data_IF_136365788369
#
_entry.id   IF_136365788369
#
_cell.length_a   1.000
_cell.length_b   1.000
_cell.length_c   1.000
_cell.angle_alpha   90.00
_cell.angle_beta   90.00
_cell.angle_gamma   90.00
#
_symmetry.space_group_name_H-M   'P 1'
#
loop_
_entity.id
_entity.type
_entity.pdbx_description
1 polymer ?
#
# COMPACT_ATOMS: atom_id res chain seq x y z
N UNK A 1 -2.23 -7.60 -7.56
CA UNK A 1 -2.86 -7.00 -9.32
C UNK A 1 -3.47 -8.03 -9.74
N UNK A 2 -4.29 -7.67 -10.93
CA UNK A 2 -5.00 -8.73 -11.73
C UNK A 2 -5.48 -7.83 -12.93
N UNK A 3 -4.81 -8.09 -14.15
CA UNK A 3 -5.94 -7.32 -15.22
C UNK A 3 -5.42 -5.85 -15.30
N UNK A 4 -4.39 -5.28 -14.95
CA UNK A 4 -4.02 -4.01 -14.45
C UNK A 4 -3.52 -3.10 -15.34
N UNK A 5 -2.81 -3.62 -16.48
CA UNK A 5 -1.76 -3.15 -17.85
C UNK A 5 -2.50 -1.61 -17.79
N UNK A 6 -3.41 -1.38 -17.82
CA UNK A 6 -3.78 0.44 -18.41
C UNK A 6 -3.34 0.95 -17.28
N UNK A 7 -3.93 0.65 -15.62
CA UNK A 7 -3.56 1.20 -14.85
C UNK A 7 -2.51 1.60 -13.87
N UNK A 8 -1.12 0.46 -14.01
CA UNK A 8 -0.16 -0.14 -12.84
C UNK A 8 0.72 0.77 -13.36
N UNK A 9 1.18 1.41 -15.01
CA UNK A 9 2.68 1.91 -14.32
C UNK A 9 2.28 3.10 -13.86
N UNK A 10 1.97 4.03 -13.65
CA UNK A 10 1.70 5.20 -12.84
C UNK A 10 1.94 4.66 -11.49
N UNK A 11 1.20 3.86 -10.70
CA UNK A 11 1.57 2.96 -9.57
C UNK A 11 2.85 2.41 -9.39
N UNK A 12 3.46 2.15 -10.26
CA UNK A 12 4.92 1.74 -10.38
C UNK A 12 5.63 2.76 -10.21
N UNK A 13 5.78 3.86 -11.27
CA UNK A 13 6.21 5.29 -11.16
C UNK A 13 6.11 5.86 -9.94
N UNK A 14 5.17 6.10 -9.50
CA UNK A 14 5.26 6.57 -7.66
C UNK A 14 6.35 5.89 -7.04
N UNK A 15 6.32 5.50 -6.97
CA UNK A 15 7.22 3.96 -6.35
C UNK A 15 8.52 4.15 -6.26
N UNK A 16 8.63 4.10 -7.52
CA UNK A 16 9.82 4.39 -7.95
C UNK A 16 10.50 6.02 -7.48
N UNK A 17 9.81 6.94 -7.94
CA UNK A 17 10.53 8.14 -7.42
C UNK A 17 10.55 8.25 -6.16
N UNK A 18 10.10 7.47 -4.98
CA UNK A 18 10.29 7.69 -3.34
C UNK A 18 11.95 7.92 -3.57
N UNK A 19 12.08 9.42 -2.31
CA UNK A 19 13.38 9.36 -2.17
C UNK A 19 14.05 8.54 -0.53
N UNK A 20 12.80 7.83 -0.20
CA UNK A 20 13.54 7.04 1.12
C UNK A 20 13.93 5.37 0.35
N UNK A 21 15.20 5.12 0.87
CA UNK A 21 16.03 4.34 0.24
C UNK A 21 14.78 2.78 0.28
N UNK A 22 15.07 2.46 1.97
CA UNK A 22 14.92 1.58 2.18
C UNK A 22 13.48 0.79 1.98
N UNK A 23 13.11 0.78 0.40
CA UNK A 23 11.08 0.37 0.03
C UNK A 23 11.45 -1.30 -0.44
N UNK A 24 10.72 -1.70 0.18
CA UNK A 24 10.62 -3.69 -0.45
C UNK A 24 9.07 -3.62 -1.05
N UNK A 25 9.11 -3.34 -2.60
CA UNK A 25 8.21 -2.99 -3.03
C UNK A 25 7.31 -4.68 -3.75
N UNK A 26 6.60 -5.87 -3.11
CA UNK A 26 6.39 -6.55 -3.10
C UNK A 26 4.76 -6.65 -4.41
N UNK A 27 5.16 -7.26 -5.50
CA UNK A 27 4.05 -7.12 -6.61
C UNK A 27 3.56 -8.51 -6.52
N UNK A 28 1.93 -8.81 -5.91
CA UNK A 28 1.29 -9.78 -6.22
C UNK A 28 0.21 -9.73 -7.33
N UNK A 29 0.78 -10.83 -8.35
CA UNK A 29 -0.30 -11.09 -9.46
C UNK A 29 -1.30 -11.65 -9.61
N UNK A 30 -1.88 -11.72 -9.59
CA UNK A 30 -3.30 -12.84 -9.44
C UNK A 30 -3.23 -13.87 -11.12
N UNK A 31 -2.42 -14.05 -11.91
CA UNK A 31 -2.12 -14.43 -13.25
C UNK A 31 -2.79 -13.73 -13.90
N UNK A 32 -2.45 -12.53 -14.61
CA UNK A 32 -2.88 -11.88 -15.57
C UNK A 32 -2.89 -12.29 -16.62
N UNK A 33 -3.20 -12.42 -17.97
CA UNK A 33 -3.71 -12.42 -19.07
C UNK A 33 -3.41 -11.21 -19.96
N UNK A 34 -2.87 -9.99 -19.15
CA UNK A 34 -2.77 -8.71 -20.26
C UNK A 34 -1.22 -8.47 -19.94
N UNK A 35 -0.63 -7.66 -20.36
CA UNK A 35 0.48 -6.91 -20.25
C UNK A 35 0.88 -6.16 -18.45
N UNK A 36 0.03 -6.84 -17.66
CA UNK A 36 0.20 -6.45 -16.35
C UNK A 36 1.83 -6.60 -15.69
N UNK A 37 2.15 -8.75 -16.24
CA UNK A 37 2.91 -9.14 -15.68
C UNK A 37 4.85 -8.34 -16.19
N UNK A 38 4.53 -8.23 -17.80
CA UNK A 38 5.13 -7.57 -18.63
C UNK A 38 5.86 -6.28 -18.01
N UNK A 39 4.81 -5.03 -17.93
CA UNK A 39 4.87 -4.09 -17.28
C UNK A 39 5.99 -4.11 -15.83
N UNK A 40 5.51 -5.11 -15.12
CA UNK A 40 6.24 -4.98 -13.75
C UNK A 40 7.24 -5.75 -13.81
N UNK A 41 7.62 -6.37 -14.78
CA UNK A 41 8.76 -6.95 -14.98
C UNK A 41 10.09 -5.74 -15.32
N UNK A 42 9.11 -4.98 -16.15
CA UNK A 42 10.12 -3.94 -16.94
C UNK A 42 10.45 -2.63 -15.54
N UNK A 43 9.42 -2.65 -14.70
CA UNK A 43 9.73 -1.74 -13.56
C UNK A 43 10.78 -2.44 -12.72
N UNK A 44 11.02 -3.82 -12.69
CA UNK A 44 11.66 -4.29 -11.48
C UNK A 44 13.09 -4.13 -12.65
N UNK A 45 13.17 -4.10 -13.49
CA UNK A 45 14.52 -3.86 -14.28
C UNK A 45 14.96 -2.61 -14.10
N UNK A 46 14.00 -1.56 -14.25
CA UNK A 46 13.92 -0.09 -14.11
C UNK A 46 14.58 0.23 -12.46
N UNK A 47 13.62 -0.64 -11.48
CA UNK A 47 14.46 -0.51 -10.32
C UNK A 47 15.85 -1.08 -10.02
N UNK A 48 16.12 -1.87 -10.14
CA UNK A 48 17.23 -2.64 -9.92
C UNK A 48 18.85 -1.73 -10.74
N UNK A 49 18.35 -0.94 -11.81
CA UNK A 49 18.93 -0.20 -12.71
C UNK A 49 19.16 1.49 -12.28
N UNK A 50 18.04 1.63 -11.10
CA UNK A 50 18.34 3.13 -10.31
C UNK A 50 19.32 2.69 -9.47
N UNK A 51 19.75 4.33 -9.12
CA UNK A 51 20.72 4.13 -7.59
C UNK A 51 19.79 4.54 -6.50
N UNK A 52 18.61 3.72 -6.34
CA UNK A 52 17.88 3.63 -5.10
C UNK A 52 18.29 2.36 -4.48
N UNK A 53 17.61 2.44 -3.44
CA UNK A 53 18.25 0.35 -2.80
C UNK A 53 16.63 0.19 -2.97
N UNK A 54 15.58 0.68 -3.40
CA UNK A 54 14.52 -0.47 -3.57
C UNK A 54 14.88 -1.75 -4.18
N UNK A 55 14.13 -2.46 -3.21
CA UNK A 55 14.26 -4.26 -3.56
C UNK A 55 12.52 -3.88 -4.41
N UNK A 56 12.31 -4.65 -5.51
CA UNK A 56 11.60 -5.07 -5.89
C UNK A 56 11.18 -6.79 -6.39
N UNK A 57 10.62 -7.66 -5.73
CA UNK A 57 9.71 -8.76 -6.03
C UNK A 57 8.35 -8.78 -6.67
N UNK A 58 8.44 -9.88 -7.33
CA UNK A 58 7.19 -10.53 -7.95
C UNK A 58 6.62 -11.46 -8.11
N UNK A 59 5.37 -12.07 -7.54
CA UNK A 59 5.28 -13.02 -7.54
C UNK A 59 3.68 -13.23 -8.41
N UNK A 60 3.46 -13.96 -9.33
CA UNK A 60 2.50 -14.27 -10.48
C UNK A 60 2.10 -16.02 -10.36
N UNK A 61 0.65 -16.15 -9.81
CA UNK A 61 -0.05 -17.14 -9.90
C UNK A 61 -1.08 -16.82 -9.32
N UNK A 62 -2.32 -17.24 -10.05
CA UNK A 62 -3.67 -17.65 -9.33
C UNK A 62 -4.01 -17.54 -7.68
N UNK A 63 -4.94 -16.28 -7.44
CA UNK A 63 -5.33 -15.83 -6.38
C UNK A 63 -6.90 -16.42 -6.27
N UNK A 64 -7.11 -16.68 -4.88
CA UNK A 64 -9.13 -16.64 -4.96
C UNK A 64 -9.30 -14.86 -4.43
N UNK A 65 -8.42 -13.70 -5.28
CA UNK A 65 -9.05 -12.67 -5.34
C UNK A 65 -8.16 -11.52 -4.17
N UNK A 66 -8.47 -10.21 -4.23
CA UNK A 66 -7.98 -9.00 -3.64
C UNK A 66 -6.93 -9.94 -2.69
N UNK A 67 -7.83 -9.83 -1.51
CA UNK A 67 -7.15 -10.24 0.23
C UNK A 67 -6.69 -11.51 0.16
N UNK A 68 -6.81 -12.58 -0.83
CA UNK A 68 -6.30 -13.54 -0.58
C UNK A 68 -4.40 -12.79 -1.15
N UNK A 69 -4.90 -12.39 -2.33
CA UNK A 69 -3.03 -11.54 -2.88
C UNK A 69 -2.69 -10.64 -1.79
N UNK A 70 -3.35 -9.64 -1.14
CA UNK A 70 -3.07 -9.02 -0.15
C UNK A 70 -2.14 -9.67 1.21
N UNK A 71 -2.84 -10.97 1.83
CA UNK A 71 -2.32 -11.85 3.02
C UNK A 71 -0.77 -12.59 2.08
N UNK A 72 -0.64 -13.08 0.85
CA UNK A 72 0.73 -13.85 -0.06
C UNK A 72 1.80 -12.36 0.45
N UNK A 73 1.25 -10.76 0.15
CA UNK A 73 2.39 -9.95 0.23
C UNK A 73 2.39 -10.07 1.62
N UNK A 74 1.71 -9.57 2.32
CA UNK A 74 1.91 -9.72 3.89
C UNK A 74 2.54 -10.53 4.33
N UNK A 75 2.40 -11.82 4.10
CA UNK A 75 3.70 -12.91 4.94
C UNK A 75 5.14 -12.78 4.16
N UNK A 76 5.23 -12.73 2.38
CA UNK A 76 6.74 -12.34 2.15
C UNK A 76 7.08 -11.17 2.61
N UNK A 77 6.48 -10.10 3.16
CA UNK A 77 7.05 -8.67 3.47
C UNK A 77 8.21 -8.94 4.22
N UNK A 78 9.23 -7.69 4.74
CA UNK A 78 10.40 -8.17 5.66
C UNK A 78 10.70 -6.55 6.51
N UNK A 79 10.37 -4.84 6.13
CA UNK A 79 10.03 -4.13 6.33
C UNK A 79 9.69 -3.86 7.91
N UNK A 80 9.82 -2.86 8.34
CA UNK A 80 9.24 -2.35 9.64
C UNK A 80 7.46 -1.91 9.83
N UNK A 81 7.34 -1.69 8.26
CA UNK A 81 5.79 -1.26 8.31
C UNK A 81 5.34 -1.71 6.53
N UNK A 82 4.49 -1.79 7.05
CA UNK A 82 3.26 -2.39 5.30
C UNK A 82 2.55 -1.39 5.24
N UNK A 83 2.71 -1.23 3.88
CA UNK A 83 1.23 -0.46 3.43
C UNK A 83 0.64 -1.08 1.95
N UNK A 84 -0.81 -1.10 1.39
CA UNK A 84 -0.73 -1.32 0.37
C UNK A 84 -1.17 -0.63 -0.40
N UNK A 85 -1.36 -1.01 -1.66
CA UNK A 85 -1.24 -0.44 -3.06
C UNK A 85 -2.23 -0.64 -4.02
N UNK A 86 -3.48 -0.21 -4.54
CA UNK A 86 -3.99 -1.01 -5.49
C UNK A 86 -2.96 -0.29 -6.48
N UNK A 87 -3.34 -1.05 -8.01
CA UNK A 87 -3.37 -0.55 -9.10
C UNK A 87 -4.53 0.58 -9.89
N UNK A 88 -3.44 1.82 -10.02
CA UNK A 88 -4.21 2.85 -10.39
C UNK A 88 -3.94 4.22 -9.17
N UNK A 89 -3.49 3.69 -7.78
CA UNK A 89 -2.99 4.16 -6.83
C UNK A 89 -1.76 4.61 -6.96
N UNK A 90 -1.85 6.35 -6.07
CA UNK A 90 -0.23 6.56 -5.97
C UNK A 90 0.13 7.49 -5.28
N UNK A 91 1.72 7.26 -4.53
CA UNK A 91 1.87 8.51 -3.75
C UNK A 91 2.20 10.05 -4.13
N UNK A 92 1.64 10.92 -3.51
CA UNK A 92 1.34 12.35 -4.52
C UNK A 92 2.10 13.12 -4.44
N UNK A 93 3.73 12.43 -4.24
CA UNK A 93 5.03 12.97 -3.80
C UNK A 93 6.29 12.34 -3.53
N UNK A 94 6.97 12.64 -4.06
CA UNK A 94 8.81 11.97 -3.77
C UNK A 94 9.02 11.50 -2.35
N UNK A 95 8.86 13.03 -1.76
CA UNK A 95 9.04 12.63 -0.10
C UNK A 95 8.05 12.18 0.75
N UNK A 96 7.18 11.60 0.68
CA UNK A 96 5.98 11.07 1.14
C UNK A 96 6.32 9.35 2.18
N UNK A 97 7.26 8.90 1.66
CA UNK A 97 7.92 7.38 2.75
C UNK A 97 8.59 8.15 3.76
N UNK A 98 9.24 9.54 3.27
CA UNK A 98 9.88 10.23 4.35
C UNK A 98 9.26 10.62 5.30
N UNK A 99 8.63 11.35 5.05
CA UNK A 99 7.31 11.76 5.97
C UNK A 99 6.44 10.79 6.68
N UNK A 100 6.55 9.46 6.73
CA UNK A 100 5.53 8.61 7.06
C UNK A 100 7.25 7.85 7.98
N UNK A 101 8.09 7.79 7.67
CA UNK A 101 9.43 7.23 8.46
C UNK A 101 9.82 7.89 9.49
N UNK A 102 9.66 9.39 9.38
CA UNK A 102 9.83 10.49 10.29
C UNK A 102 8.93 10.61 11.49
N UNK A 103 7.53 10.53 10.63
CA UNK A 103 6.40 10.17 11.96
C UNK A 103 6.51 8.84 12.74
N UNK A 104 7.41 8.04 12.34
CA UNK A 104 7.76 6.60 13.29
C UNK A 104 8.59 6.93 13.78
N UNK A 105 9.81 7.97 13.56
CA UNK A 105 10.50 8.02 14.57
C UNK A 105 10.40 9.15 15.83
N UNK A 106 9.76 10.47 15.52
CA UNK A 106 9.45 11.22 16.12
C UNK A 106 8.21 10.91 17.09
N UNK A 107 7.53 9.75 17.01
CA UNK A 107 6.47 9.51 18.35
C UNK A 107 6.96 10.07 19.60
N UNK A 108 6.23 10.50 20.49
CA UNK A 108 6.57 10.60 22.01
C UNK A 108 6.67 9.63 22.63
N UNK A 109 6.73 7.90 22.57
CA UNK A 109 6.82 7.05 23.28
C UNK A 109 8.17 6.36 22.92
N UNK A 110 8.51 5.64 24.10
CA UNK A 110 9.80 4.48 23.62
C UNK A 110 9.47 3.51 22.73
N UNK A 111 8.53 3.33 22.40
CA UNK A 111 8.04 2.36 21.18
C UNK A 111 7.12 2.62 19.70
N UNK A 112 7.96 2.71 18.84
CA UNK A 112 6.73 2.77 17.64
C UNK A 112 5.37 2.80 17.44
N UNK A 113 4.97 3.74 16.58
CA UNK A 113 2.76 3.87 16.53
C UNK A 113 2.58 2.27 16.21
N UNK A 114 1.48 1.76 16.33
CA UNK A 114 1.31 0.76 15.84
C UNK A 114 0.88 0.78 14.08
N UNK A 115 0.03 2.22 14.40
CA UNK A 115 -0.43 2.14 13.26
C UNK A 115 0.31 3.79 12.94
N UNK A 116 0.76 4.32 11.32
CA UNK A 116 0.70 5.16 11.04
C UNK A 116 -0.08 5.46 9.90
N UNK A 117 -1.17 6.83 9.69
CA UNK A 117 -2.17 7.52 8.54
C UNK A 117 -2.16 8.52 8.07
N UNK A 118 -2.62 8.45 6.79
CA UNK A 118 -2.66 10.10 5.92
C UNK A 118 -4.08 10.03 5.44
N UNK A 119 -4.35 11.14 5.01
CA UNK A 119 -5.41 11.36 3.77
C UNK A 119 -5.23 11.15 2.80
N UNK A 120 -6.20 11.04 1.73
CA UNK A 120 -6.18 11.20 0.71
C UNK A 120 -7.15 11.97 -0.44
N UNK A 121 -6.51 12.39 -1.66
CA UNK A 121 -6.98 12.49 -2.51
C UNK A 121 -7.88 11.85 -3.20
N UNK A 122 -8.76 12.05 -4.11
CA UNK A 122 -8.93 11.53 -5.04
C UNK A 122 -8.69 12.38 -6.68
N UNK A 123 -8.67 10.89 -7.43
CA UNK A 123 -7.79 11.78 -8.98
C UNK A 123 -8.44 11.17 -10.01
N UNK A 124 -8.48 11.74 -11.05
CA UNK A 124 -9.15 11.01 -12.07
C UNK A 124 -8.18 10.59 -12.67
N UNK A 125 -8.04 9.53 -14.15
CA UNK A 125 -7.47 8.54 -15.27
C UNK A 125 -5.84 9.58 -15.14
N UNK A 126 -6.26 10.36 -15.49
CA UNK A 126 -4.67 10.84 -15.85
C UNK A 126 -4.16 11.36 -14.81
N UNK A 127 -4.44 11.25 -13.31
CA UNK A 127 -3.78 11.73 -11.79
C UNK A 127 -3.95 13.33 -12.00
N UNK A 128 -5.17 14.02 -11.87
CA UNK A 128 -5.73 14.89 -11.83
C UNK A 128 -5.71 15.67 -10.68
N UNK A 129 -6.05 16.21 -9.65
CA UNK A 129 -6.78 16.55 -8.94
C UNK A 129 -7.86 16.62 -8.33
N UNK A 130 -8.87 16.05 -7.75
CA UNK A 130 -10.21 16.63 -8.04
C UNK A 130 -10.83 16.61 -6.73
N UNK A 131 -10.74 16.35 -5.87
CA UNK A 131 -11.04 16.97 -4.45
C UNK A 131 -10.22 15.63 -3.42
N UNK A 132 -10.18 16.43 -2.24
CA UNK A 132 -10.14 15.62 -0.91
C UNK A 132 -10.76 14.59 -0.82
N UNK A 133 -10.66 13.92 -0.32
CA UNK A 133 -11.33 12.11 -0.01
C UNK A 133 -12.87 13.06 1.62
N UNK A 134 -13.73 12.78 1.39
CA UNK A 134 -15.02 13.10 1.80
C UNK A 134 -14.61 12.82 3.48
N UNK A 135 -14.13 11.54 3.64
CA UNK A 135 -14.43 10.83 4.81
C UNK A 135 -12.58 11.10 5.41
N UNK A 136 -12.16 12.04 6.56
CA UNK A 136 -10.83 12.09 6.34
C UNK A 136 -10.22 12.05 8.43
N UNK A 137 -9.22 11.26 8.64
CA UNK A 137 -8.93 10.40 9.67
C UNK A 137 -9.02 11.79 11.06
N UNK A 138 -9.03 11.61 12.17
CA UNK A 138 -9.01 12.64 13.28
C UNK A 138 -7.25 12.25 13.37
N UNK A 139 -7.09 13.61 13.95
CA UNK A 139 -5.47 13.41 15.06
C UNK A 139 -5.03 12.20 15.70
N UNK A 140 -6.21 11.44 15.92
CA UNK A 140 -5.92 10.34 16.78
C UNK A 140 -7.22 8.93 16.23
N UNK A 141 -6.52 8.31 15.91
CA UNK A 141 -7.65 6.53 15.19
C UNK A 141 -7.48 5.67 16.33
N UNK A 142 -8.52 5.19 16.57
CA UNK A 142 -9.08 4.16 17.26
C UNK A 142 -9.83 3.52 16.50
N UNK A 143 -10.21 2.12 16.92
CA UNK A 143 -11.26 1.16 16.59
C UNK A 143 -12.42 1.77 16.23
N UNK A 144 -12.89 2.32 17.68
CA UNK A 144 -14.10 3.25 17.48
C UNK A 144 -14.25 4.65 16.50
N UNK A 145 -13.31 4.97 15.72
CA UNK A 145 -13.10 5.83 14.64
C UNK A 145 -13.67 5.12 13.59
N UNK A 146 -13.86 4.04 12.90
CA UNK A 146 -14.74 3.30 11.86
C UNK A 146 -15.89 3.20 12.36
N UNK A 147 -16.90 3.40 13.36
CA UNK A 147 -18.16 3.20 13.76
C UNK A 147 -19.32 3.87 12.58
N UNK A 148 -18.49 4.85 11.66
CA UNK A 148 -19.09 5.48 10.89
C UNK A 148 -18.79 5.79 9.21
N UNK A 149 -17.86 4.49 9.39
CA UNK A 149 -17.08 4.50 7.89
C UNK A 149 -15.57 4.44 8.70
N UNK A 150 -14.93 4.04 6.84
CA UNK A 150 -13.44 4.01 6.47
C UNK A 150 -12.83 5.49 6.51
N UNK A 151 -12.81 5.98 7.60
CA UNK A 151 -11.85 7.25 7.92
C UNK A 151 -10.57 7.57 7.09
N UNK A 152 -10.02 6.37 7.22
CA UNK A 152 -8.43 6.22 6.93
C UNK A 152 -8.52 5.10 5.22
N UNK A 153 -8.00 5.67 4.07
CA UNK A 153 -8.23 4.71 3.04
C UNK A 153 -6.78 3.65 3.20
N UNK A 154 -6.99 2.26 2.84
CA UNK A 154 -5.74 1.26 3.44
C UNK A 154 -4.64 1.60 2.39
N UNK A 155 -4.45 2.41 1.67
CA UNK A 155 -3.40 3.35 1.21
C UNK A 155 -2.64 3.74 1.65
N UNK A 156 -3.66 4.02 2.64
CA UNK A 156 -2.62 5.54 3.31
C UNK A 156 -2.65 4.84 5.08
N UNK A 157 -2.90 4.11 4.96
CA UNK A 157 -2.54 3.21 6.58
C UNK A 157 -1.90 1.98 6.33
N UNK A 158 -0.43 2.58 7.27
CA UNK A 158 0.64 1.97 7.37
C UNK A 158 1.04 1.22 8.62
N UNK A 159 0.90 -0.04 8.47
CA UNK A 159 0.25 -0.68 9.53
C UNK A 159 2.08 -1.35 10.01
N UNK A 160 2.46 -1.91 11.32
CA UNK A 160 3.83 -2.01 11.83
C UNK A 160 3.76 -3.66 11.45
N UNK A 161 4.72 -4.03 10.98
CA UNK A 161 4.31 -5.47 10.12
C UNK A 161 4.50 -6.61 11.15
N UNK A 162 4.97 -6.36 12.21
CA UNK A 162 4.91 -7.44 13.66
C UNK A 162 3.43 -7.40 13.89
N UNK A 163 2.45 -6.90 13.96
CA UNK A 163 1.01 -6.74 14.23
C UNK A 163 0.60 -7.30 13.23
N UNK A 164 0.65 -6.50 11.73
CA UNK A 164 -0.08 -6.95 10.92
C UNK A 164 0.00 -8.44 10.24
N UNK A 165 0.93 -8.81 10.03
CA UNK A 165 1.26 -10.53 10.61
C UNK A 165 0.20 -11.46 11.23
N UNK A 166 -0.20 -10.91 12.50
CA UNK A 166 -0.60 -11.59 13.18
C UNK A 166 -2.04 -11.88 12.79
N UNK A 167 -2.61 -10.78 11.96
CA UNK A 167 -4.01 -9.94 11.73
C UNK A 167 -4.00 -10.14 10.43
N UNK A 168 -4.13 -11.45 9.27
CA UNK A 168 -4.48 -11.64 8.46
C UNK A 168 -5.70 -11.04 7.94
N UNK A 169 -5.95 -10.53 6.46
CA UNK A 169 -7.61 -10.22 5.99
C UNK A 169 -8.15 -11.62 5.91
N UNK A 170 -9.51 -11.65 6.14
CA UNK A 170 -10.52 -12.75 5.94
C UNK A 170 -10.89 -12.72 4.88
N UNK A 171 -10.76 -13.92 4.43
CA UNK A 171 -11.17 -13.93 3.03
C UNK A 171 -12.59 -14.73 2.98
N UNK A 172 -13.11 -14.67 3.72
CA UNK A 172 -14.81 -14.71 3.79
C UNK A 172 -15.55 -13.80 3.41
N UNK A 173 -15.19 -12.41 3.74
CA UNK A 173 -15.36 -11.21 3.40
C UNK A 173 -15.02 -10.85 1.71
N UNK A 174 -16.36 -11.23 0.46
CA UNK A 174 -15.67 -10.49 -0.28
C UNK A 174 -15.59 -9.29 -0.49
N UNK A 175 -16.44 -8.23 0.17
CA UNK A 175 -16.32 -6.69 0.70
C UNK A 175 -15.72 -6.32 1.37
N UNK A 176 -14.76 -5.47 1.76
CA UNK A 176 -14.67 -4.54 3.20
C UNK A 176 -13.79 -5.87 4.22
N UNK A 177 -13.23 -6.85 3.76
CA UNK A 177 -12.13 -7.11 4.50
C UNK A 177 -10.93 -6.11 5.26
N UNK A 178 -10.47 -5.08 4.53
CA UNK A 178 -10.11 -4.29 4.70
C UNK A 178 -10.17 -3.02 5.44
N UNK A 179 -11.75 -3.04 5.94
CA UNK A 179 -12.31 -1.94 7.38
C UNK A 179 -12.49 -3.28 8.37
N UNK A 180 -12.59 -4.87 8.10
CA UNK A 180 -12.64 -5.29 9.30
C UNK A 180 -10.78 -5.51 9.50
N UNK A 181 -10.12 -5.41 8.96
CA UNK A 181 -8.63 -5.65 9.56
C UNK A 181 -7.97 -4.20 9.79
N UNK A 182 -8.87 -2.90 9.71
CA UNK A 182 -7.93 -1.89 10.07
C UNK A 182 -8.71 -1.72 11.94
N UNK A 183 -9.55 -2.12 12.33
CA UNK A 183 -10.33 -1.98 13.11
C UNK A 183 -9.81 -3.35 14.40
N UNK A 184 -9.39 -4.44 13.86
CA UNK A 184 -8.33 -5.53 14.52
C UNK A 184 -7.15 -5.02 14.95
#
# INVERSE_FOLDING_TARGET
TYNAASVLQPTLDSVLMQNYPHVEHIIIDGASTDDTLEIAKAYQQQSDEAENEHVVRIQSEPDDGLYDAMNKGLQQATGDYIVFMNAGDRFPNPDTLDKVVLAAVVGDGEERPAVLFGDTDIIDEKGNFLCHRRLSPSERLTWRSFRYGMLVCHQAFYARLDIARSLLYDTTYRYSADVDWCIR
#
